data_IF_789698395766
#
_entry.id   IF_789698395766
#
_cell.length_a   1.000
_cell.length_b   1.000
_cell.length_c   1.000
_cell.angle_alpha   90.00
_cell.angle_beta   90.00
_cell.angle_gamma   90.00
#
_symmetry.space_group_name_H-M   'P 1'
#
loop_
_entity.id
_entity.type
_entity.pdbx_description
1 polymer ?
#
# COMPACT_ATOMS: atom_id res chain seq x y z
N UNK A 1 -6.92 42.98 18.86
CA UNK A 1 -8.00 42.69 17.45
C UNK A 1 -7.14 42.38 16.37
N UNK A 2 -6.80 40.78 15.97
CA UNK A 2 -6.07 39.91 14.80
C UNK A 2 -6.89 39.84 14.28
N UNK A 3 -7.05 40.82 13.20
CA UNK A 3 -7.54 40.50 11.48
C UNK A 3 -6.43 39.37 11.02
N UNK A 4 -6.49 38.28 11.23
CA UNK A 4 -5.24 37.19 10.17
C UNK A 4 -6.70 37.42 9.13
N UNK A 5 -5.99 37.81 7.95
CA UNK A 5 -6.86 38.02 7.11
C UNK A 5 -7.50 36.47 6.51
N UNK A 6 -8.99 36.70 6.31
CA UNK A 6 -9.86 35.38 6.28
C UNK A 6 -9.56 34.90 4.80
N UNK A 7 -9.14 35.86 4.30
CA UNK A 7 -8.82 35.86 2.68
C UNK A 7 -7.48 34.81 2.41
N UNK A 8 -6.80 34.81 3.22
CA UNK A 8 -5.36 33.86 2.94
C UNK A 8 -5.72 33.01 3.66
N UNK A 9 -5.94 32.85 4.86
CA UNK A 9 -6.71 31.59 5.37
C UNK A 9 -7.52 30.49 4.40
N UNK A 10 -8.54 30.89 3.64
CA UNK A 10 -9.28 30.40 2.32
C UNK A 10 -8.57 29.90 1.36
N UNK A 11 -8.12 30.39 0.91
CA UNK A 11 -6.68 30.18 -0.38
C UNK A 11 -5.88 28.94 0.00
N UNK A 12 -5.27 29.31 0.85
CA UNK A 12 -4.17 28.16 1.42
C UNK A 12 -4.85 26.52 1.83
N UNK A 13 -6.40 26.52 2.17
CA UNK A 13 -7.10 25.60 2.27
C UNK A 13 -7.61 25.18 1.37
N UNK A 14 -7.59 26.09 -0.03
CA UNK A 14 -8.08 25.81 -0.90
C UNK A 14 -6.84 25.10 -2.08
N UNK A 15 -5.83 25.96 -1.68
CA UNK A 15 -4.72 25.13 -2.71
C UNK A 15 -4.64 23.76 -1.60
N UNK A 16 -4.76 23.22 -0.22
CA UNK A 16 -3.93 21.80 0.17
C UNK A 16 -5.39 21.16 -0.34
N UNK A 17 -6.57 21.07 -0.49
CA UNK A 17 -7.48 20.36 -1.05
C UNK A 17 -7.04 20.09 -2.89
N UNK A 18 -6.62 20.96 -3.60
CA UNK A 18 -6.71 20.60 -5.15
C UNK A 18 -5.23 19.80 -5.03
N UNK A 19 -4.21 19.95 -4.32
CA UNK A 19 -3.29 18.88 -4.74
C UNK A 19 -3.75 17.79 -3.83
N UNK A 20 -4.40 17.45 -3.11
CA UNK A 20 -5.09 15.97 -3.04
C UNK A 20 -5.65 15.56 -3.96
N UNK A 21 -6.59 15.98 -4.47
CA UNK A 21 -7.12 15.95 -5.69
C UNK A 21 -6.72 15.07 -6.62
N UNK A 22 -5.46 16.21 -7.06
CA UNK A 22 -4.40 16.13 -7.95
C UNK A 22 -3.07 14.63 -7.84
N UNK A 23 -3.07 14.31 -6.62
CA UNK A 23 -2.48 13.22 -5.90
C UNK A 23 -3.34 11.87 -6.09
N UNK A 24 -4.73 12.02 -5.93
CA UNK A 24 -5.32 10.75 -6.02
C UNK A 24 -6.00 10.98 -7.43
N UNK A 25 -6.12 11.99 -8.08
CA UNK A 25 -6.32 11.25 -9.67
C UNK A 25 -5.50 10.68 -10.31
N UNK A 26 -3.84 11.61 -10.16
CA UNK A 26 -2.34 11.07 -10.96
C UNK A 26 -2.44 9.81 -9.90
N UNK A 27 -2.47 9.02 -9.19
CA UNK A 27 -2.36 7.88 -8.55
C UNK A 27 -3.43 6.81 -8.88
N UNK A 28 -4.76 6.74 -9.36
CA UNK A 28 -5.43 6.22 -10.14
C UNK A 28 -5.25 6.07 -11.87
N UNK A 29 -4.83 7.07 -12.32
CA UNK A 29 -4.22 6.84 -13.72
C UNK A 29 -2.90 6.23 -13.90
N UNK A 30 -2.00 6.06 -12.69
CA UNK A 30 -0.67 5.68 -12.75
C UNK A 30 -0.83 4.35 -12.28
N UNK A 31 -1.62 3.90 -11.28
CA UNK A 31 -1.16 2.88 -10.84
C UNK A 31 -2.69 1.83 -11.02
N UNK A 32 -3.73 2.08 -10.98
CA UNK A 32 -4.90 0.97 -11.54
C UNK A 32 -5.11 1.55 -12.86
N UNK A 33 -4.86 2.57 -13.89
CA UNK A 33 -4.90 1.93 -15.01
C UNK A 33 -3.53 1.70 -15.98
N UNK A 34 -2.72 2.75 -15.81
CA UNK A 34 -1.34 2.65 -16.64
C UNK A 34 -0.46 1.46 -16.55
N UNK A 35 -0.35 1.34 -14.98
CA UNK A 35 0.26 -0.39 -14.68
C UNK A 35 0.06 -1.46 -15.16
N UNK A 36 -1.70 -1.73 -14.63
CA UNK A 36 -2.15 -2.81 -15.59
C UNK A 36 -2.42 -3.07 -17.00
N UNK A 37 -2.76 -2.02 -17.54
CA UNK A 37 -2.36 -2.12 -18.69
C UNK A 37 -1.24 -2.52 -19.59
N UNK A 38 -0.20 -2.02 -19.19
CA UNK A 38 1.01 -2.56 -19.37
C UNK A 38 1.25 -3.28 -19.31
N UNK A 39 0.51 -4.10 -17.93
CA UNK A 39 1.56 -5.99 -17.32
C UNK A 39 0.11 -6.15 -18.70
N UNK A 40 -0.85 -5.76 -18.98
CA UNK A 40 -1.68 -7.02 -19.82
C UNK A 40 -0.98 -6.87 -21.46
N UNK A 41 -0.57 -5.68 -21.50
CA UNK A 41 -0.29 -5.60 -22.91
C UNK A 41 1.36 -5.94 -22.97
N UNK A 42 1.99 -6.54 -22.20
CA UNK A 42 3.51 -7.75 -22.20
C UNK A 42 2.46 -9.07 -22.06
N UNK A 43 1.55 -9.38 -22.24
CA UNK A 43 1.31 -10.74 -22.67
C UNK A 43 1.06 -11.87 -21.47
N UNK A 44 1.19 -11.48 -19.95
CA UNK A 44 0.88 -12.00 -19.03
C UNK A 44 -0.41 -10.90 -17.64
N UNK A 45 -1.75 -11.80 -18.69
CA UNK A 45 -2.82 -11.53 -17.85
C UNK A 45 -2.51 -11.85 -16.26
N UNK A 46 -1.87 -13.11 -16.53
CA UNK A 46 -1.95 -13.93 -15.12
C UNK A 46 -0.75 -13.04 -14.01
N UNK A 47 0.01 -12.10 -14.65
CA UNK A 47 0.80 -11.62 -13.74
C UNK A 47 0.27 -10.61 -12.82
N UNK A 48 -1.26 -10.27 -13.35
CA UNK A 48 -2.09 -8.89 -12.41
C UNK A 48 -2.54 -9.36 -11.44
N UNK A 49 -2.44 -10.78 -11.05
CA UNK A 49 -2.64 -11.52 -9.90
C UNK A 49 -1.97 -11.17 -8.61
N UNK A 50 -0.51 -11.07 -9.08
CA UNK A 50 0.58 -10.45 -8.10
C UNK A 50 0.69 -8.78 -8.16
N UNK A 51 0.36 -8.36 -8.90
CA UNK A 51 0.05 -6.63 -8.74
C UNK A 51 -0.49 -6.23 -7.88
N UNK A 52 -1.68 -6.78 -8.33
CA UNK A 52 -3.32 -6.38 -7.20
C UNK A 52 -3.24 -6.33 -5.57
N UNK A 53 -2.77 -7.45 -5.10
CA UNK A 53 -2.34 -7.39 -3.61
C UNK A 53 -1.27 -6.85 -2.88
N UNK A 54 -0.53 -5.89 -4.11
CA UNK A 54 0.73 -4.78 -3.35
C UNK A 54 0.42 -3.24 -3.78
N UNK A 55 -0.98 -3.14 -4.86
CA UNK A 55 -1.28 -2.01 -4.89
C UNK A 55 -1.86 -1.42 -3.56
N UNK A 56 -2.55 -1.86 -2.57
CA UNK A 56 -2.81 -1.72 -1.11
C UNK A 56 -1.65 -0.94 -0.14
N UNK A 57 -0.81 -2.17 -0.46
CA UNK A 57 0.91 -1.96 0.08
C UNK A 57 1.37 -0.80 -0.15
N UNK A 58 1.60 0.11 -1.75
CA UNK A 58 2.01 0.86 -2.69
C UNK A 58 1.10 2.19 -2.26
N UNK A 59 -0.13 2.03 -1.92
CA UNK A 59 -1.00 3.28 -1.75
C UNK A 59 -0.97 3.65 -0.15
N UNK A 60 -0.81 2.62 0.90
CA UNK A 60 -0.72 3.14 2.12
C UNK A 60 0.77 3.63 2.21
N UNK A 61 1.83 3.51 1.75
CA UNK A 61 3.26 4.25 1.63
C UNK A 61 2.86 5.34 1.26
N UNK A 62 2.49 5.52 0.23
CA UNK A 62 2.51 6.83 -0.47
C UNK A 62 1.46 7.93 0.53
N UNK A 63 0.27 7.29 0.81
CA UNK A 63 -0.41 8.12 1.44
C UNK A 63 -0.05 8.42 2.98
N UNK A 64 0.84 7.46 3.61
CA UNK A 64 1.83 7.94 4.79
C UNK A 64 3.09 8.50 5.11
N UNK A 65 3.47 8.71 3.71
CA UNK A 65 4.87 9.58 3.31
C UNK A 65 4.66 10.80 3.15
N UNK A 66 5.78 11.71 2.98
CA UNK A 66 5.19 12.98 2.71
C UNK A 66 5.14 14.31 4.08
N UNK A 67 5.75 15.08 3.78
CA UNK A 67 5.71 16.67 4.73
C UNK A 67 3.90 17.10 4.31
N UNK A 68 3.63 16.91 6.17
CA UNK A 68 2.19 16.93 5.89
C UNK A 68 1.34 18.69 5.57
N UNK A 69 2.40 19.15 5.06
CA UNK A 69 1.93 20.44 4.34
C UNK A 69 1.25 20.05 2.62
N UNK A 70 2.03 19.28 2.30
CA UNK A 70 2.38 18.76 0.88
C UNK A 70 2.06 17.33 0.71
N UNK A 71 1.23 16.06 1.40
CA UNK A 71 0.83 15.13 1.28
C UNK A 71 0.13 15.34 0.43
N UNK A 72 0.27 14.83 -0.96
CA UNK A 72 -0.10 15.00 -1.74
C UNK A 72 -1.49 13.73 -2.06
N UNK A 73 -0.77 12.68 -1.69
CA UNK A 73 -1.64 11.01 -1.66
C UNK A 73 -2.08 10.97 -0.83
N UNK A 74 -2.08 11.57 0.24
CA UNK A 74 -3.14 11.71 1.73
C UNK A 74 -4.53 10.81 1.21
N UNK A 75 -5.51 11.25 0.62
CA UNK A 75 -6.33 10.97 0.78
C UNK A 75 -7.00 9.42 -0.42
N UNK A 76 -5.47 9.25 -0.57
CA UNK A 76 -5.37 7.97 -1.85
C UNK A 76 -5.59 6.37 -0.44
N UNK A 77 -5.23 6.34 0.60
CA UNK A 77 -5.57 5.47 1.42
C UNK A 77 -5.17 6.32 2.92
N UNK A 78 -6.10 5.64 3.69
CA UNK A 78 -6.26 6.06 4.83
C UNK A 78 -7.09 4.65 6.11
N UNK A 79 -6.21 4.19 7.10
CA UNK A 79 -6.84 3.53 7.98
C UNK A 79 -7.84 4.22 8.91
N UNK A 80 -8.04 5.73 8.92
CA UNK A 80 -9.36 5.83 9.80
C UNK A 80 -9.65 7.19 8.50
N UNK A 81 -10.61 6.95 7.59
CA UNK A 81 -10.46 8.20 6.56
C UNK A 81 -11.59 9.45 7.08
N UNK A 82 -11.61 10.63 7.17
CA UNK A 82 -11.52 11.62 7.53
C UNK A 82 -12.84 12.42 6.62
N UNK A 83 -12.75 11.90 5.17
CA UNK A 83 -13.38 12.56 4.64
C UNK A 83 -14.41 11.12 3.25
N UNK A 84 -15.43 11.42 2.68
CA UNK A 84 -15.99 10.45 1.91
C UNK A 84 -15.27 9.77 0.49
N UNK A 85 -14.33 10.33 0.23
CA UNK A 85 -12.95 10.56 -0.68
C UNK A 85 -12.19 9.62 -0.52
N UNK A 86 -11.61 9.72 0.48
CA UNK A 86 -10.40 9.25 0.87
C UNK A 86 -11.72 7.36 1.95
N UNK A 87 -13.08 7.73 2.05
CA UNK A 87 -13.29 6.00 2.18
C UNK A 87 -13.40 5.71 0.90
N UNK A 88 -14.15 6.12 0.11
CA UNK A 88 -14.49 5.17 -1.29
C UNK A 88 -13.01 4.69 -1.61
N UNK A 89 -11.96 5.78 -1.74
CA UNK A 89 -10.80 5.34 -1.85
C UNK A 89 -10.19 4.26 -2.06
N UNK A 90 -9.74 4.49 -0.35
CA UNK A 90 -9.14 3.06 0.17
C UNK A 90 -10.23 1.89 0.35
N UNK A 91 -11.39 2.25 0.37
CA UNK A 91 -11.95 0.74 0.24
C UNK A 91 -12.05 0.35 -0.93
N UNK A 92 -12.06 1.13 -2.65
CA UNK A 92 -11.90 0.40 -3.86
C UNK A 92 -10.57 -0.44 -3.94
N UNK A 93 -9.30 -0.03 -2.98
CA UNK A 93 -8.09 -0.06 -3.10
C UNK A 93 -7.72 -1.44 -2.48
N UNK A 94 -8.36 -1.52 -0.98
CA UNK A 94 -8.79 -2.92 -0.76
C UNK A 94 -9.62 -3.75 -1.30
N UNK A 95 -10.62 -3.67 -2.38
CA UNK A 95 -11.22 -4.81 -3.14
C UNK A 95 -10.29 -5.38 -4.11
N UNK A 96 -9.27 -4.77 -4.63
CA UNK A 96 -8.36 -4.70 -5.60
C UNK A 96 -7.37 -5.57 -4.81
N UNK A 97 -6.78 -5.39 -4.09
CA UNK A 97 -5.74 -5.74 -3.12
C UNK A 97 -6.50 -7.42 -2.88
N UNK A 98 -7.48 -7.63 -2.07
CA UNK A 98 -8.06 -8.81 -1.84
C UNK A 98 -8.71 -9.70 -2.82
N UNK A 99 -9.30 -9.05 -4.20
CA UNK A 99 -9.30 -9.43 -5.32
C UNK A 99 -8.11 -10.72 -5.87
N UNK A 100 -7.00 -9.70 -5.94
CA UNK A 100 -5.47 -10.10 -6.17
C UNK A 100 -5.41 -11.11 -5.49
N UNK A 101 -5.22 -11.19 -3.75
CA UNK A 101 -5.55 -12.29 -2.74
C UNK A 101 -6.22 -14.07 -3.22
N UNK A 102 -7.12 -13.38 -3.67
CA UNK A 102 -8.46 -14.21 -3.89
C UNK A 102 -8.19 -14.91 -5.55
N UNK A 103 -7.61 -14.27 -6.51
CA UNK A 103 -7.46 -14.80 -7.59
C UNK A 103 -5.94 -15.89 -7.53
N UNK A 104 -5.05 -15.73 -6.94
CA UNK A 104 -3.96 -16.63 -6.17
C UNK A 104 -4.48 -17.53 -5.20
N UNK A 105 -5.06 -17.46 -4.82
CA UNK A 105 -5.64 -19.01 -4.14
C UNK A 105 -6.52 -20.25 -4.85
N UNK A 106 -7.65 -18.90 -5.90
CA UNK A 106 -8.38 -19.93 -7.08
C UNK A 106 -7.19 -20.69 -7.73
N UNK A 107 -6.07 -20.02 -8.23
CA UNK A 107 -5.19 -20.24 -9.46
C UNK A 107 -4.54 -21.30 -8.83
N UNK A 108 -4.02 -21.59 -7.60
CA UNK A 108 -3.20 -22.39 -6.65
C UNK A 108 -4.38 -23.91 -6.59
N UNK A 109 -5.46 -23.62 -6.08
CA UNK A 109 -6.33 -24.61 -5.91
C UNK A 109 -6.50 -25.37 -7.67
N UNK A 110 -6.81 -24.66 -8.88
CA UNK A 110 -7.19 -25.00 -9.80
C UNK A 110 -5.74 -25.55 -9.97
N UNK A 111 -4.54 -25.33 -9.91
CA UNK A 111 -3.01 -25.83 -10.56
C UNK A 111 -2.54 -27.21 -9.94
N UNK A 112 -2.95 -27.35 -8.29
CA UNK A 112 -2.60 -28.48 -7.60
C UNK A 112 -3.86 -29.45 -7.92
N UNK A 113 -4.99 -28.57 -8.19
CA UNK A 113 -6.38 -29.89 -7.70
C UNK A 113 -6.69 -29.54 -6.24
N UNK A 114 -6.47 -29.00 -5.51
CA UNK A 114 -7.01 -28.63 -4.03
C UNK A 114 -7.06 -27.23 -3.89
N UNK A 115 -8.26 -27.70 -3.26
CA UNK A 115 -9.26 -26.27 -2.76
C UNK A 115 -8.60 -25.68 -1.39
N UNK A 116 -8.55 -26.90 -0.58
CA UNK A 116 -7.28 -26.50 1.12
C UNK A 116 -5.93 -26.02 0.46
N UNK A 117 -5.33 -26.25 -0.38
CA UNK A 117 -3.88 -25.44 -0.93
C UNK A 117 -4.58 -23.99 -1.06
N UNK A 118 -5.41 -23.88 -1.70
CA UNK A 118 -5.64 -22.21 -2.15
C UNK A 118 -5.66 -21.31 -0.87
N UNK A 119 -7.00 -21.97 -0.16
CA UNK A 119 -7.37 -21.48 0.96
C UNK A 119 -6.05 -21.36 2.20
N UNK A 120 -5.10 -22.20 2.35
CA UNK A 120 -4.33 -21.70 2.99
C UNK A 120 -3.08 -20.61 2.27
N UNK A 121 -3.27 -20.80 0.61
CA UNK A 121 -2.38 -19.75 -0.14
C UNK A 121 -3.24 -18.17 0.62
N UNK A 122 -4.43 -18.25 0.17
CA UNK A 122 -4.85 -17.43 0.25
C UNK A 122 -4.72 -16.58 1.83
N UNK A 123 -4.83 -17.29 2.81
CA UNK A 123 -4.61 -17.16 4.47
C UNK A 123 -3.53 -16.18 4.62
N UNK A 124 -2.57 -17.08 4.14
CA UNK A 124 -1.17 -16.77 4.42
C UNK A 124 -1.00 -14.84 3.67
N UNK A 125 -1.44 -14.98 2.07
CA UNK A 125 -1.35 -13.88 1.63
C UNK A 125 -2.25 -12.69 2.27
N UNK A 126 -3.13 -13.02 2.83
CA UNK A 126 -4.21 -11.51 3.28
C UNK A 126 -3.55 -11.45 4.78
N UNK A 127 -2.82 -12.58 5.80
CA UNK A 127 -1.94 -12.08 6.50
C UNK A 127 -0.51 -11.32 6.40
N UNK A 128 -0.01 -11.53 5.09
CA UNK A 128 1.43 -10.90 4.74
C UNK A 128 0.84 -9.59 4.08
N UNK A 129 0.17 -9.21 3.41
CA UNK A 129 -0.41 -8.14 2.24
C UNK A 129 -1.47 -7.26 2.94
N UNK A 130 -2.08 -8.06 3.92
CA UNK A 130 -3.67 -6.96 4.12
C UNK A 130 -3.30 -6.45 5.68
N UNK A 131 -2.71 -7.84 6.43
CA UNK A 131 -3.34 -7.47 7.92
C UNK A 131 -1.95 -6.87 8.72
N UNK A 132 -0.85 -7.59 8.26
CA UNK A 132 0.17 -7.05 8.84
C UNK A 132 0.75 -5.83 8.55
N UNK A 133 1.01 -5.35 7.32
CA UNK A 133 1.32 -4.03 6.54
C UNK A 133 0.16 -2.68 6.74
N UNK A 134 -1.00 -2.88 7.39
CA UNK A 134 -1.79 -2.44 7.30
C UNK A 134 -1.22 -1.25 8.67
N UNK A 135 -0.65 -2.03 9.44
CA UNK A 135 -0.01 -1.23 10.77
C UNK A 135 1.33 -0.91 10.81
N UNK A 136 2.06 -1.91 10.08
CA UNK A 136 3.52 -2.19 10.12
C UNK A 136 4.01 -1.16 8.73
N UNK A 137 3.50 -0.74 7.89
CA UNK A 137 3.82 0.44 7.21
C UNK A 137 3.86 1.68 7.94
N UNK A 138 2.95 2.06 8.00
CA UNK A 138 3.04 3.54 9.26
C UNK A 138 4.19 3.49 10.31
N UNK A 139 4.37 2.12 11.06
CA UNK A 139 5.58 1.77 11.86
C UNK A 139 6.75 2.20 11.33
N UNK A 140 7.06 1.31 10.31
CA UNK A 140 7.89 1.33 10.24
C UNK A 140 8.94 3.05 9.00
N UNK A 141 7.58 3.63 8.82
CA UNK A 141 7.74 4.83 8.13
C UNK A 141 8.26 5.63 9.31
N UNK A 142 7.41 5.83 10.29
CA UNK A 142 8.10 6.82 11.25
C UNK A 142 9.42 6.11 12.21
N UNK A 143 9.78 5.04 12.27
CA UNK A 143 11.05 4.44 13.29
C UNK A 143 11.91 4.97 12.12
N UNK A 144 12.10 4.76 11.46
CA UNK A 144 12.95 4.65 10.40
C UNK A 144 13.36 6.53 10.31
N UNK A 145 12.22 7.13 10.01
CA UNK A 145 12.66 8.45 10.05
C UNK A 145 13.43 9.10 11.22
N UNK A 146 12.45 8.65 12.44
CA UNK A 146 12.92 8.83 13.58
C UNK A 146 14.30 8.62 14.08
N UNK A 147 15.09 7.19 13.62
CA UNK A 147 16.11 7.46 13.62
C UNK A 147 17.13 8.32 12.79
N UNK A 148 17.32 8.31 11.69
CA UNK A 148 17.40 9.06 10.67
C UNK A 148 17.72 10.62 11.09
N UNK A 149 16.38 11.46 11.45
CA UNK A 149 16.61 12.65 11.90
C UNK A 149 17.51 12.62 13.53
N UNK A 150 17.43 11.19 14.44
CA UNK A 150 18.59 11.54 15.00
C UNK A 150 19.88 11.51 15.10
N UNK A 151 20.34 10.60 13.96
CA UNK A 151 21.26 10.58 12.92
C UNK A 151 22.07 11.79 12.78
N UNK A 152 21.12 13.07 12.34
CA UNK A 152 21.42 13.71 12.01
C UNK A 152 20.99 14.82 12.44
N UNK A 153 21.24 14.86 13.61
CA UNK A 153 20.94 16.09 14.57
C UNK A 153 20.03 16.87 14.10
N UNK A 154 18.58 16.51 13.22
CA UNK A 154 17.31 17.04 13.38
C UNK A 154 16.96 17.20 14.42
N UNK A 155 15.97 17.87 14.71
CA UNK A 155 14.90 18.10 15.62
C UNK A 155 13.76 17.20 14.80
N UNK A 156 13.23 15.65 15.34
CA UNK A 156 12.28 14.92 14.86
C UNK A 156 11.34 15.71 14.57
N UNK A 157 11.17 15.84 12.98
CA UNK A 157 9.62 16.46 13.24
C UNK A 157 8.82 15.53 12.49
N UNK A 158 7.55 15.07 12.82
CA UNK A 158 6.71 13.99 12.92
C UNK A 158 6.15 14.97 11.70
N UNK A 159 5.62 15.54 11.34
CA UNK A 159 4.86 16.37 10.59
C UNK A 159 5.88 16.53 8.99
N UNK A 160 7.47 16.23 8.82
CA UNK A 160 8.57 15.91 7.82
C UNK A 160 8.61 14.38 7.39
N UNK A 161 7.83 13.96 7.20
CA UNK A 161 7.83 12.71 6.53
C UNK A 161 8.75 12.87 4.97
N UNK A 162 9.92 12.73 4.75
CA UNK A 162 10.71 13.12 3.98
C UNK A 162 11.18 11.78 3.35
N UNK A 163 11.87 11.82 1.72
CA UNK A 163 12.23 10.75 0.97
C UNK A 163 12.32 9.37 2.23
N UNK A 164 13.23 9.25 3.50
CA UNK A 164 13.51 8.38 4.59
C UNK A 164 12.35 7.64 4.59
N UNK A 165 10.91 8.18 4.77
CA UNK A 165 10.08 7.51 4.72
C UNK A 165 9.55 6.25 3.78
N UNK A 166 9.60 7.01 2.48
CA UNK A 166 9.91 6.29 1.65
C UNK A 166 10.28 5.08 1.48
N UNK A 167 11.35 5.28 1.46
CA UNK A 167 12.32 4.18 1.80
C UNK A 167 12.06 3.17 2.97
N UNK A 168 11.63 3.34 4.18
CA UNK A 168 10.96 2.55 5.49
C UNK A 168 9.73 1.92 4.72
N UNK A 169 8.99 2.35 4.06
CA UNK A 169 7.63 1.31 3.34
C UNK A 169 8.36 0.63 2.20
N UNK A 170 8.59 1.34 1.56
CA UNK A 170 9.69 0.63 0.57
C UNK A 170 10.45 -0.94 1.22
N UNK A 171 11.50 -0.52 2.30
CA UNK A 171 11.85 -1.78 3.02
C UNK A 171 10.83 -2.81 3.39
N UNK A 172 9.78 -2.26 3.75
CA UNK A 172 8.98 -3.26 4.64
C UNK A 172 8.38 -3.94 3.54
N UNK A 173 7.94 -3.38 2.54
CA UNK A 173 7.28 -4.33 1.27
C UNK A 173 8.36 -5.20 0.57
N UNK A 174 9.47 -5.06 0.86
CA UNK A 174 10.74 -6.13 0.04
C UNK A 174 10.51 -7.15 1.15
N UNK A 175 10.50 -6.65 2.51
CA UNK A 175 10.62 -7.75 3.74
C UNK A 175 9.33 -8.71 3.17
N UNK A 176 7.95 -8.01 3.96
CA UNK A 176 7.38 -8.67 3.21
C UNK A 176 6.41 -9.77 2.34
N UNK A 177 6.93 -8.81 0.87
CA UNK A 177 7.09 -9.80 -0.16
C UNK A 177 7.60 -11.19 0.01
N UNK A 178 9.22 -10.98 0.34
CA UNK A 178 9.90 -11.82 0.62
C UNK A 178 9.61 -13.01 1.42
N UNK A 179 9.13 -11.78 2.57
CA UNK A 179 8.53 -13.30 3.81
C UNK A 179 7.23 -14.53 3.31
N UNK A 180 6.39 -13.67 2.54
CA UNK A 180 5.29 -14.15 2.09
C UNK A 180 5.60 -15.03 0.94
N UNK A 181 6.35 -15.07 -0.34
CA UNK A 181 6.90 -15.81 -1.11
C UNK A 181 7.73 -17.33 -0.31
N UNK A 182 8.47 -17.03 0.32
CA UNK A 182 9.13 -17.98 1.43
C UNK A 182 7.93 -18.71 2.27
N UNK A 183 7.39 -18.49 2.90
CA UNK A 183 6.09 -19.12 3.31
C UNK A 183 5.56 -19.61 2.48
N UNK A 184 4.79 -19.60 1.28
CA UNK A 184 4.04 -20.55 0.54
C UNK A 184 4.74 -21.41 -0.18
N UNK A 185 6.28 -20.69 -0.35
CA UNK A 185 6.99 -22.05 -1.54
C UNK A 185 7.68 -22.83 -0.09
N UNK A 186 7.71 -22.44 1.18
CA UNK A 186 8.27 -23.55 2.11
C UNK A 186 6.67 -24.71 2.04
N UNK A 187 5.79 -24.14 2.41
CA UNK A 187 4.57 -24.58 2.23
C UNK A 187 3.93 -25.68 1.24
N UNK A 188 4.34 -25.32 0.07
CA UNK A 188 3.74 -25.78 -1.24
C UNK A 188 4.81 -27.00 -0.86
N UNK A 189 6.46 -26.89 -0.88
CA UNK A 189 7.19 -27.94 -0.59
C UNK A 189 7.05 -28.66 0.08
N UNK A 190 6.76 -28.94 1.45
CA UNK A 190 6.12 -29.78 2.40
C UNK A 190 5.44 -30.53 1.78
N UNK A 191 4.10 -30.00 1.45
CA UNK A 191 3.07 -30.83 0.89
C UNK A 191 3.24 -31.78 -0.64
N UNK A 192 4.04 -31.44 -1.33
CA UNK A 192 4.80 -31.76 -2.16
C UNK A 192 5.36 -33.33 -1.82
N UNK A 193 5.74 -33.46 -0.81
CA UNK A 193 7.17 -34.49 -0.02
C UNK A 193 6.04 -35.36 0.71
N UNK A 194 4.71 -35.26 1.32
CA UNK A 194 3.57 -35.55 2.30
C UNK A 194 2.87 -36.63 1.75
N UNK A 195 2.50 -36.54 0.38
CA UNK A 195 1.61 -36.96 -0.39
C UNK A 195 2.51 -38.12 -1.40
N UNK A 196 2.61 -39.46 -1.08
CA UNK A 196 3.19 -40.67 -1.63
C UNK A 196 2.46 -41.11 -2.94
#
# INVERSE_FOLDING_TARGET
MFFIDKNIYNDENSNIETHHYIGLISWYVIFIVIIPLLIIHSKSFNELKYYLPIIDLIANIFSVSGKENKQIFKDVYSLSPNNIVSFISTNFINLLALTGVAWNGVDVAIKRKSMLDGIFVMVIMYVATYLIPTQGIPFAVNFLQEKIDKALYKKYDKNKIDIYGYLGGIIVIIVLYTLEYNLIKYYLEILSKSIP
#
